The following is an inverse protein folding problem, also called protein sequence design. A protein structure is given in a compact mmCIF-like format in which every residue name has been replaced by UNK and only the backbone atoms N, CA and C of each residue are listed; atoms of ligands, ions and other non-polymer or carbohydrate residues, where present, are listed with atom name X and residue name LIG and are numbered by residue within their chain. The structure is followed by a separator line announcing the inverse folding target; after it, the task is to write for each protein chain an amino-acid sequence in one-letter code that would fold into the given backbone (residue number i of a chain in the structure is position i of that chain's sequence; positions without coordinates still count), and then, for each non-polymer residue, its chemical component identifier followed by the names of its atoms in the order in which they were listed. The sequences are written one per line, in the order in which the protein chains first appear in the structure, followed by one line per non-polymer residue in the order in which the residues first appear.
data_IF_896964372563
#
_entry.id   IF_896964372563
#
_cell.length_a   1.000
_cell.length_b   1.000
_cell.length_c   1.000
_cell.angle_alpha   90.00
_cell.angle_beta   90.00
_cell.angle_gamma   90.00
#
_symmetry.space_group_name_H-M   'P 1'
#
loop_
_entity.id
_entity.type
_entity.pdbx_description
1 polymer ?
#
# COMPACT_ATOMS: atom_id res chain seq x y z
N UNK A 1 15.57 6.81 -9.62
CA UNK A 1 15.05 6.79 -10.63
C UNK A 1 13.69 5.41 -9.96
N UNK A 2 12.69 5.34 -10.07
CA UNK A 2 11.59 4.69 -10.04
C UNK A 2 11.53 3.96 -11.16
N UNK A 3 11.64 2.31 -10.64
CA UNK A 3 11.42 1.58 -11.27
C UNK A 3 10.14 1.19 -12.20
N UNK A 4 9.92 0.47 -13.32
CA UNK A 4 8.46 0.43 -13.96
C UNK A 4 7.32 2.08 -14.01
N UNK A 5 8.19 2.69 -14.35
CA UNK A 5 7.60 4.11 -14.80
C UNK A 5 6.02 3.96 -15.81
N UNK A 6 6.07 3.68 -16.63
CA UNK A 6 5.16 3.32 -17.73
C UNK A 6 3.96 2.34 -16.86
N UNK A 7 4.52 1.03 -15.88
CA UNK A 7 3.37 0.38 -15.39
C UNK A 7 2.42 1.71 -13.93
N UNK A 8 3.59 2.16 -13.68
CA UNK A 8 2.74 3.55 -12.68
C UNK A 8 2.23 4.41 -12.83
N UNK A 9 2.72 4.69 -14.60
CA UNK A 9 1.47 5.59 -14.91
C UNK A 9 0.55 5.28 -15.40
N UNK A 10 0.07 4.39 -16.01
CA UNK A 10 -0.99 3.54 -16.17
C UNK A 10 -2.06 3.18 -14.98
N UNK A 11 -1.77 3.19 -13.41
CA UNK A 11 -2.29 3.58 -12.45
C UNK A 11 -2.41 4.08 -11.99
N UNK A 12 -1.39 4.81 -12.20
CA UNK A 12 -1.87 6.41 -11.93
C UNK A 12 -3.22 7.26 -12.61
N UNK A 13 -3.22 6.75 -13.53
CA UNK A 13 -4.28 7.60 -14.65
C UNK A 13 -5.46 6.88 -14.48
N UNK A 14 -5.62 5.78 -14.14
CA UNK A 14 -6.73 4.81 -13.54
C UNK A 14 -7.53 5.69 -11.78
N UNK A 15 -6.30 5.61 -11.41
CA UNK A 15 -6.64 5.88 -9.66
C UNK A 15 -7.23 7.55 -9.68
N UNK A 16 -6.53 8.22 -10.90
CA UNK A 16 -7.13 9.58 -10.43
C UNK A 16 -8.78 9.57 -10.80
N UNK A 17 -9.75 8.44 -11.31
CA UNK A 17 -11.06 8.55 -11.91
C UNK A 17 -11.61 7.69 -10.40
N UNK A 18 -10.63 7.21 -9.64
CA UNK A 18 -11.35 6.20 -8.52
C UNK A 18 -11.90 7.15 -7.21
N UNK A 19 -13.07 7.26 -7.14
CA UNK A 19 -13.72 7.88 -5.67
C UNK A 19 -12.89 7.56 -4.47
N UNK A 20 -13.08 8.41 -3.21
CA UNK A 20 -12.59 7.90 -2.14
C UNK A 20 -13.83 7.22 -1.71
N UNK A 21 -13.92 5.77 -1.37
CA UNK A 21 -14.99 5.16 -0.52
C UNK A 21 -14.76 4.91 0.80
N UNK A 22 -15.78 5.99 1.00
CA UNK A 22 -15.60 6.29 2.42
C UNK A 22 -17.09 6.22 2.96
N UNK A 23 -17.54 5.00 4.28
CA UNK A 23 -18.80 5.10 4.72
C UNK A 23 -19.95 6.53 4.92
N UNK A 24 -20.85 5.91 4.43
CA UNK A 24 -22.08 6.75 4.71
C UNK A 24 -21.82 8.23 6.39
N UNK A 25 -22.24 9.17 6.25
CA UNK A 25 -22.50 9.80 7.07
C UNK A 25 -20.91 9.87 8.46
N UNK A 26 -20.04 9.16 7.97
CA UNK A 26 -18.84 9.36 8.72
C UNK A 26 -18.33 10.78 8.76
N UNK A 27 -18.48 11.55 8.39
CA UNK A 27 -18.26 12.30 8.76
C UNK A 27 -19.30 13.43 9.15
N UNK A 28 -19.92 12.92 10.37
CA UNK A 28 -21.59 13.37 10.92
C UNK A 28 -21.06 13.11 12.46
N UNK A 29 -20.60 11.73 12.44
CA UNK A 29 -20.91 10.98 13.61
C UNK A 29 -19.48 10.53 13.96
N UNK A 30 -18.89 10.57 14.39
CA UNK A 30 -17.67 10.10 15.57
C UNK A 30 -17.56 8.61 15.62
N UNK A 31 -18.77 8.31 16.12
CA UNK A 31 -19.19 6.68 16.20
C UNK A 31 -18.75 5.42 14.70
N UNK A 32 -19.19 6.47 13.46
CA UNK A 32 -19.24 5.75 11.95
C UNK A 32 -17.58 6.11 11.94
N UNK A 33 -16.96 5.38 11.94
CA UNK A 33 -15.21 5.20 11.28
C UNK A 33 -15.96 5.38 9.86
N UNK A 34 -13.99 6.29 8.68
CA UNK A 34 -14.41 6.12 7.52
C UNK A 34 -13.84 5.03 6.98
N UNK A 35 -13.90 3.65 7.10
CA UNK A 35 -14.11 2.47 7.29
C UNK A 35 -15.36 1.90 6.14
N UNK A 36 -14.99 1.29 4.79
CA UNK A 36 -16.38 1.15 4.09
C UNK A 36 -17.00 -0.05 4.67
N UNK A 37 -18.55 0.24 4.50
CA UNK A 37 -19.18 -0.34 4.82
C UNK A 37 -20.68 -0.99 3.61
N UNK A 38 -21.00 -1.30 3.16
CA UNK A 38 -21.83 -1.50 2.35
C UNK A 38 -23.49 -1.26 2.96
N UNK A 39 -23.97 -0.30 2.02
CA UNK A 39 -25.06 0.17 2.90
C UNK A 39 -26.37 -0.60 2.42
N UNK A 40 -27.08 -0.75 3.56
CA UNK A 40 -28.07 -1.67 3.21
C UNK A 40 -29.68 -1.27 2.90
N UNK A 41 -29.81 -0.35 3.77
CA UNK A 41 -31.42 0.01 3.78
C UNK A 41 -31.93 0.82 2.58
N UNK A 42 -33.11 0.41 2.24
CA UNK A 42 -34.10 0.48 1.35
C UNK A 42 -34.04 2.38 0.68
N UNK A 43 -34.21 2.86 1.69
CA UNK A 43 -34.08 4.63 1.69
C UNK A 43 -32.64 5.38 1.21
N UNK A 44 -31.35 4.66 1.15
CA UNK A 44 -30.57 5.13 1.54
C UNK A 44 -29.86 5.22 0.06
N UNK A 45 -29.79 6.82 0.23
CA UNK A 45 -29.42 7.36 -1.31
C UNK A 45 -27.76 6.76 -2.15
N UNK A 46 -26.64 6.61 -0.99
CA UNK A 46 -25.88 6.26 -1.70
C UNK A 46 -25.90 4.59 -2.47
N UNK A 47 -27.21 3.76 -1.87
CA UNK A 47 -27.28 2.40 -2.51
C UNK A 47 -27.85 2.90 -3.52
N UNK A 48 -29.21 3.78 -3.35
CA UNK A 48 -29.84 3.89 -4.86
C UNK A 48 -28.81 4.62 -6.00
N UNK A 49 -27.43 5.18 -5.15
CA UNK A 49 -26.89 6.38 -6.02
C UNK A 49 -27.58 7.53 -6.80
N UNK A 50 -28.71 7.69 -6.37
CA UNK A 50 -29.79 8.54 -7.19
C UNK A 50 -29.17 10.11 -6.46
N UNK A 51 -28.04 10.45 -5.82
CA UNK A 51 -28.00 11.56 -4.56
C UNK A 51 -26.70 12.46 -5.30
N UNK A 52 -26.30 13.08 -5.83
CA UNK A 52 -25.17 13.81 -6.39
C UNK A 52 -24.69 13.94 -5.33
N UNK A 53 -23.01 14.49 -5.10
CA UNK A 53 -22.26 14.42 -3.73
C UNK A 53 -22.36 12.88 -2.49
N UNK A 54 -23.11 12.35 -2.46
CA UNK A 54 -22.88 10.61 -1.81
C UNK A 54 -21.77 10.26 -2.64
N UNK A 55 -20.80 9.84 -1.30
CA UNK A 55 -19.61 8.82 -1.87
C UNK A 55 -19.72 7.54 -2.73
N UNK A 56 -18.50 7.70 -3.59
CA UNK A 56 -18.98 6.25 -4.92
C UNK A 56 -19.17 5.12 -4.05
N UNK A 57 -20.38 4.03 -4.75
CA UNK A 57 -20.34 2.97 -3.99
C UNK A 57 -19.00 2.20 -4.36
N UNK A 58 -18.72 0.95 -3.87
CA UNK A 58 -17.32 -0.12 -4.33
C UNK A 58 -17.93 -0.83 -5.29
N UNK A 59 -17.21 -1.12 -6.56
CA UNK A 59 -17.68 -1.89 -7.73
C UNK A 59 -16.06 -2.54 -8.14
N UNK A 60 -16.36 -3.46 -9.27
CA UNK A 60 -14.97 -4.05 -9.74
C UNK A 60 -14.42 -3.69 -10.82
N UNK A 61 -15.19 -3.15 -11.44
CA UNK A 61 -14.60 -2.01 -12.18
C UNK A 61 -13.67 -0.86 -11.77
N UNK A 62 -13.36 -0.11 -10.19
CA UNK A 62 -12.46 0.14 -10.00
C UNK A 62 -11.03 -0.67 -9.52
N UNK A 63 -10.79 -2.05 -10.32
CA UNK A 63 -9.49 -2.62 -9.87
C UNK A 63 -8.69 -1.72 -10.55
N UNK A 64 -7.32 -1.47 -10.10
CA UNK A 64 -6.47 -0.95 -10.75
C UNK A 64 -5.86 -1.98 -11.69
N UNK A 65 -4.77 -1.84 -13.06
CA UNK A 65 -4.39 -2.55 -14.02
C UNK A 65 -3.42 -3.93 -13.24
N UNK A 66 -3.75 -4.95 -13.41
CA UNK A 66 -3.16 -5.94 -13.05
C UNK A 66 -1.57 -6.10 -12.96
N UNK A 67 -0.72 -5.55 -14.16
CA UNK A 67 0.55 -5.18 -14.36
C UNK A 67 1.04 -3.99 -13.40
N UNK A 68 0.00 -3.24 -12.51
CA UNK A 68 1.03 -2.49 -11.34
C UNK A 68 0.24 -2.32 -10.13
N UNK A 69 -0.22 -3.79 -10.31
CA UNK A 69 -1.19 -4.27 -8.60
C UNK A 69 0.06 -4.05 -7.94
N UNK A 70 -0.09 -4.03 -6.95
CA UNK A 70 0.42 -4.10 -5.83
C UNK A 70 2.21 -3.58 -5.65
N UNK A 71 2.23 -2.85 -6.78
CA UNK A 71 3.68 -2.14 -6.60
C UNK A 71 4.07 -1.19 -5.89
N UNK A 72 4.75 -0.95 -4.78
CA UNK A 72 5.21 0.38 -4.36
C UNK A 72 4.97 1.33 -5.36
N UNK A 73 4.71 2.77 -5.05
CA UNK A 73 5.66 3.95 -5.49
C UNK A 73 6.75 4.22 -6.59
N UNK A 74 7.79 3.72 -5.78
CA UNK A 74 9.19 3.17 -6.28
C UNK A 74 9.22 2.28 -7.32
N UNK A 75 8.55 1.69 -7.54
CA UNK A 75 8.01 0.46 -8.64
C UNK A 75 8.82 -0.96 -8.38
N UNK A 76 8.93 -1.41 -7.17
CA UNK A 76 9.09 -3.07 -6.51
C UNK A 76 7.85 -3.18 -5.91
N UNK A 77 8.22 -4.22 -5.56
CA UNK A 77 7.42 -5.30 -4.98
C UNK A 77 6.91 -4.83 -3.33
N UNK A 78 6.46 -4.90 -2.47
CA UNK A 78 6.34 -4.52 -1.27
C UNK A 78 6.68 -5.88 0.17
N UNK A 79 7.69 -6.40 0.16
CA UNK A 79 8.04 -7.60 0.87
C UNK A 79 8.41 -7.50 2.42
N UNK A 80 7.29 -8.29 3.04
CA UNK A 80 7.91 -8.01 4.79
C UNK A 80 8.41 -8.97 4.97
N UNK A 81 9.88 -8.59 6.00
CA UNK A 81 10.82 -8.90 6.15
C UNK A 81 10.84 -8.64 7.87
N UNK A 82 11.24 -10.43 7.98
CA UNK A 82 11.01 -10.38 9.89
C UNK A 82 12.60 -11.11 10.04
N UNK A 83 13.36 -11.59 9.29
CA UNK A 83 14.90 -12.67 9.42
C UNK A 83 15.81 -12.40 8.45
N UNK A 84 17.24 -12.81 8.58
CA UNK A 84 17.74 -12.65 7.20
C UNK A 84 17.84 -13.71 6.04
N UNK A 85 17.30 -14.69 6.61
CA UNK A 85 16.86 -15.77 5.97
C UNK A 85 15.70 -15.69 4.88
N UNK A 86 15.24 -14.50 5.03
CA UNK A 86 13.73 -14.17 4.36
C UNK A 86 14.34 -13.11 3.24
N UNK A 87 15.49 -12.77 2.77
CA UNK A 87 16.18 -12.22 2.33
C UNK A 87 16.75 -13.30 0.96
N UNK A 88 16.84 -14.77 1.30
CA UNK A 88 17.25 -15.42 0.05
C UNK A 88 16.19 -15.24 -1.01
N UNK A 89 15.22 -15.58 -0.59
CA UNK A 89 13.86 -15.82 -1.61
C UNK A 89 13.48 -14.48 -2.95
N UNK A 90 14.42 -13.27 -2.70
CA UNK A 90 13.52 -12.21 -2.76
C UNK A 90 15.11 -11.75 -4.06
N UNK A 91 14.56 -11.49 -5.35
CA UNK A 91 15.40 -10.76 -6.23
C UNK A 91 15.84 -8.86 -6.34
N UNK A 92 17.27 -8.49 -5.74
CA UNK A 92 17.11 -7.05 -5.88
C UNK A 92 16.53 -5.97 -6.82
N UNK A 93 16.47 -6.80 -7.77
CA UNK A 93 16.28 -5.77 -9.26
C UNK A 93 14.58 -5.78 -9.20
N UNK A 94 13.79 -6.39 -8.23
CA UNK A 94 12.08 -6.51 -8.70
C UNK A 94 11.59 -5.96 -7.35
N UNK A 95 12.39 -6.03 -6.15
CA UNK A 95 11.73 -6.66 -5.07
C UNK A 95 12.22 -5.30 -4.03
N UNK A 96 11.45 -4.77 -2.82
CA UNK A 96 11.87 -3.83 -2.21
C UNK A 96 11.34 -3.90 -0.50
N UNK A 97 12.47 -4.26 -0.04
CA UNK A 97 12.29 -4.71 1.49
C UNK A 97 11.37 -3.55 2.41
N UNK A 98 10.40 -4.27 3.15
CA UNK A 98 9.80 -3.77 4.54
C UNK A 98 10.38 -4.36 5.03
N UNK A 99 11.23 -3.99 6.86
CA UNK A 99 11.06 -4.78 7.79
C UNK A 99 9.50 -4.87 8.68
N UNK A 100 9.18 -5.99 9.29
CA UNK A 100 8.40 -5.98 10.00
C UNK A 100 8.58 -5.10 11.50
N UNK A 101 6.97 -4.74 11.82
CA UNK A 101 7.06 -3.83 12.56
C UNK A 101 7.97 -4.39 13.77
N UNK A 102 7.82 -5.01 14.73
CA UNK A 102 7.97 -6.46 15.89
C UNK A 102 9.85 -6.76 15.88
N UNK A 103 10.21 -6.20 14.56
CA UNK A 103 11.92 -6.36 14.66
C UNK A 103 12.53 -5.58 15.69
N UNK A 104 13.05 -6.07 16.45
CA UNK A 104 14.01 -5.26 17.70
C UNK A 104 15.31 -4.50 16.79
N UNK A 105 15.65 -3.87 17.50
CA UNK A 105 16.69 -2.87 17.01
C UNK A 105 18.27 -3.80 16.45
N UNK A 106 18.28 -4.56 17.44
CA UNK A 106 20.02 -5.00 16.86
C UNK A 106 19.11 -6.48 15.96
N UNK A 107 18.07 -7.16 15.31
CA UNK A 107 18.16 -7.68 14.46
C UNK A 107 18.03 -6.69 13.03
N UNK A 108 16.88 -5.77 13.04
CA UNK A 108 17.33 -4.69 12.01
C UNK A 108 18.51 -4.33 11.51
N UNK A 109 19.66 -4.07 12.28
CA UNK A 109 21.11 -4.02 11.85
C UNK A 109 21.26 -4.77 11.84
N UNK A 110 21.65 -6.30 12.14
CA UNK A 110 21.97 -7.55 11.11
C UNK A 110 20.93 -7.73 9.61
N UNK A 111 19.67 -7.22 9.35
CA UNK A 111 18.75 -7.59 8.19
C UNK A 111 19.26 -6.59 7.62
N UNK A 112 19.55 -4.86 8.31
CA UNK A 112 19.75 -3.99 6.99
C UNK A 112 21.55 -4.48 6.06
N UNK A 113 22.49 -4.57 6.91
CA UNK A 113 23.81 -5.09 6.66
C UNK A 113 23.43 -5.76 5.21
N UNK A 114 23.14 -6.85 5.41
CA UNK A 114 22.31 -8.01 4.91
C UNK A 114 22.11 -7.49 3.52
N UNK A 115 20.72 -7.08 3.86
CA UNK A 115 20.36 -6.06 2.66
C UNK A 115 21.05 -5.06 1.60
N UNK A 116 21.73 -4.22 2.34
CA UNK A 116 22.58 -3.55 1.83
C UNK A 116 23.48 -4.37 0.97
N UNK A 117 24.59 -5.10 1.49
CA UNK A 117 25.12 -6.35 0.75
C UNK A 117 24.88 -6.97 -0.68
N UNK A 118 23.62 -7.31 -0.59
CA UNK A 118 22.89 -7.40 -1.62
C UNK A 118 22.13 -6.50 -2.64
N UNK A 119 22.34 -5.60 -2.04
CA UNK A 119 21.82 -4.10 -2.89
C UNK A 119 20.17 -4.27 -3.33
N UNK A 120 19.31 -4.58 -1.84
CA UNK A 120 18.02 -4.08 -1.37
C UNK A 120 17.74 -2.99 -1.23
N UNK A 121 16.54 -2.78 -2.19
CA UNK A 121 15.81 -1.13 -1.77
C UNK A 121 15.42 -1.39 -0.59
N UNK A 122 15.46 -1.20 0.67
CA UNK A 122 14.85 -0.80 2.37
C UNK A 122 13.66 0.22 1.70
N UNK A 123 12.60 0.59 2.32
CA UNK A 123 11.64 1.24 2.57
C UNK A 123 11.60 2.00 4.21
N UNK A 124 12.41 0.79 5.01
CA UNK A 124 11.52 1.75 6.51
C UNK A 124 12.89 1.44 7.43
N UNK A 125 14.28 1.73 6.97
CA UNK A 125 15.32 1.58 7.50
C UNK A 125 15.64 3.05 8.96
N UNK A 126 14.92 2.76 10.04
CA UNK A 126 14.85 3.74 10.58
C UNK A 126 16.06 3.65 11.50
N UNK A 127 17.31 3.12 11.07
CA UNK A 127 18.40 2.58 12.06
C UNK A 127 19.35 3.25 11.46
N UNK A 128 20.96 3.62 12.47
CA UNK A 128 21.54 4.26 12.09
C UNK A 128 22.68 3.00 12.10
N UNK A 129 23.23 2.96 11.11
CA UNK A 129 24.44 1.86 10.91
C UNK A 129 25.99 2.40 11.44
N UNK A 130 26.34 2.96 11.40
CA UNK A 130 27.26 3.93 11.91
C UNK A 130 27.43 4.36 13.34
N UNK A 131 26.24 3.92 14.32
CA UNK A 131 26.44 4.41 15.57
C UNK A 131 27.45 3.54 16.58
N UNK A 132 28.52 4.40 15.94
CA UNK A 132 30.11 3.86 17.00
C UNK A 132 29.77 5.08 17.70
#
# INVERSE_FOLDING_TARGET
MAINKQRLSIRRQVKKRKPDFVRPESWRYDRLKKRWRKPKGVDHHQRKQKSRGRPGLVKIGYGGPRIAKYLHPSGYTDNLVYRTEDLAGLDPKTDGIRLGHSVGTRKRIQIITAAMKKRFKIFNGRVDIHAD
#
